data_IF_943098425873
#
_entry.id   IF_943098425873
#
_cell.length_a   1.000
_cell.length_b   1.000
_cell.length_c   1.000
_cell.angle_alpha   90.00
_cell.angle_beta   90.00
_cell.angle_gamma   90.00
#
_symmetry.space_group_name_H-M   'P 1'
#
loop_
_entity.id
_entity.type
_entity.pdbx_description
1 polymer ?
#
# COMPACT_ATOMS: atom_id res chain seq x y z
N UNK A 1 -52.41 16.68 3.47
CA UNK A 1 -51.40 18.09 4.42
C UNK A 1 -50.40 17.66 4.04
N UNK A 2 -49.04 18.41 3.42
CA UNK A 2 -48.27 17.80 2.61
C UNK A 2 -47.00 18.56 3.79
N UNK A 3 -46.37 17.13 4.23
CA UNK A 3 -45.17 17.06 5.05
C UNK A 3 -43.71 17.41 4.33
N UNK A 4 -43.71 18.79 4.02
CA UNK A 4 -42.68 19.63 3.08
C UNK A 4 -41.01 19.40 4.72
N UNK A 5 -40.81 18.05 3.75
CA UNK A 5 -39.33 17.53 4.61
C UNK A 5 -38.35 18.40 3.83
N UNK A 6 -38.47 19.58 4.06
CA UNK A 6 -36.60 20.55 4.23
C UNK A 6 -35.85 20.13 4.81
N UNK A 7 -35.05 18.51 4.23
CA UNK A 7 -33.89 18.67 5.14
C UNK A 7 -32.83 19.91 4.71
N UNK A 8 -32.34 20.77 6.21
CA UNK A 8 -31.55 21.40 6.18
C UNK A 8 -30.03 21.35 5.42
N UNK A 9 -30.04 22.52 4.54
CA UNK A 9 -28.79 23.12 3.52
C UNK A 9 -27.58 22.11 4.09
N UNK A 10 -27.88 23.00 5.27
CA UNK A 10 -26.39 22.87 6.15
C UNK A 10 -26.16 21.65 6.44
N UNK A 11 -26.59 20.81 7.12
CA UNK A 11 -26.50 18.99 6.94
C UNK A 11 -25.34 18.49 5.60
N UNK A 12 -26.03 19.13 4.36
CA UNK A 12 -25.69 18.49 3.22
C UNK A 12 -24.16 19.16 2.86
N UNK A 13 -23.98 20.48 3.12
CA UNK A 13 -22.76 20.68 3.30
C UNK A 13 -21.11 20.27 4.19
N UNK A 14 -22.22 20.10 5.34
CA UNK A 14 -20.85 19.05 6.31
C UNK A 14 -20.51 17.69 5.87
N UNK A 15 -22.03 17.27 5.45
CA UNK A 15 -21.41 15.60 4.72
C UNK A 15 -20.93 15.90 3.25
N UNK A 16 -20.76 17.35 2.67
CA UNK A 16 -19.57 17.09 1.24
C UNK A 16 -18.47 17.30 2.11
N UNK A 17 -17.60 18.15 2.46
CA UNK A 17 -16.79 18.62 3.58
C UNK A 17 -15.97 17.41 4.01
N UNK A 18 -16.93 16.79 5.01
CA UNK A 18 -16.21 15.76 5.45
C UNK A 18 -15.97 14.18 4.42
N UNK A 19 -16.76 13.73 3.51
CA UNK A 19 -16.76 13.34 2.19
C UNK A 19 -15.56 13.44 1.31
N UNK A 20 -15.05 14.63 0.97
CA UNK A 20 -14.15 15.45 -0.03
C UNK A 20 -12.90 14.96 1.57
N UNK A 21 -12.35 15.63 2.43
CA UNK A 21 -11.46 15.60 3.22
C UNK A 21 -11.03 14.01 3.48
N UNK A 22 -12.28 13.33 3.80
CA UNK A 22 -11.82 11.37 3.95
C UNK A 22 -10.98 11.00 2.07
N UNK A 23 -12.04 11.83 1.14
CA UNK A 23 -11.26 11.21 -0.02
C UNK A 23 -9.89 11.85 -0.31
N UNK A 24 -9.63 13.44 -0.14
CA UNK A 24 -7.91 13.75 -0.11
C UNK A 24 -7.17 13.55 0.72
N UNK A 25 -7.34 12.72 2.27
CA UNK A 25 -6.62 11.88 3.22
C UNK A 25 -6.09 10.66 2.41
N UNK A 26 -7.31 9.95 1.74
CA UNK A 26 -6.68 8.36 1.39
C UNK A 26 -6.49 8.35 0.27
N UNK A 27 -6.35 9.67 -0.64
CA UNK A 27 -5.61 9.79 -2.38
C UNK A 27 -4.48 10.10 -1.67
N UNK A 28 -3.84 10.62 -0.41
CA UNK A 28 -2.76 11.54 0.42
C UNK A 28 -1.69 9.84 0.30
N UNK A 29 -2.87 9.37 1.40
CA UNK A 29 -2.41 8.20 1.97
C UNK A 29 -1.52 7.14 1.04
N UNK A 30 -2.32 7.10 -0.82
CA UNK A 30 -2.36 6.11 -1.58
C UNK A 30 -0.81 7.00 -2.25
N UNK A 31 -0.85 8.15 -2.33
CA UNK A 31 0.27 8.76 -2.58
C UNK A 31 1.17 8.77 -1.85
N UNK A 32 1.53 8.42 -0.69
CA UNK A 32 2.64 8.08 0.38
C UNK A 32 3.23 7.14 0.31
N UNK A 33 1.71 6.06 -0.17
CA UNK A 33 2.57 4.14 -0.01
C UNK A 33 3.04 4.00 -1.16
N UNK A 34 2.67 4.94 -2.23
CA UNK A 34 3.46 5.00 -3.92
C UNK A 34 4.60 5.35 -4.00
N UNK A 35 4.66 6.52 -2.98
CA UNK A 35 6.31 7.02 -3.06
C UNK A 35 7.06 6.55 -2.11
N UNK A 36 6.71 5.85 -1.07
CA UNK A 36 8.00 4.75 0.02
C UNK A 36 8.00 3.61 -0.71
N UNK A 37 7.32 2.71 -1.56
CA UNK A 37 7.54 2.06 -2.54
C UNK A 37 8.24 1.98 -3.34
N UNK A 38 8.26 3.15 -4.01
CA UNK A 38 9.27 3.42 -5.21
C UNK A 38 10.11 3.73 -4.86
N UNK A 39 10.64 4.64 -3.91
CA UNK A 39 11.67 4.88 -2.58
C UNK A 39 12.68 3.47 -2.49
N UNK A 40 11.56 2.75 -1.91
CA UNK A 40 11.76 1.12 -1.43
C UNK A 40 12.82 0.29 -2.74
N UNK A 41 12.14 0.40 -4.03
CA UNK A 41 12.13 -0.18 -5.09
C UNK A 41 13.78 0.54 -5.57
N UNK A 42 14.27 1.86 -5.61
CA UNK A 42 15.36 2.33 -6.07
C UNK A 42 16.32 2.00 -5.23
N UNK A 43 16.19 2.10 -3.81
CA UNK A 43 17.05 1.03 -3.05
C UNK A 43 17.87 -0.22 -3.12
N UNK A 44 16.40 -0.80 -3.07
CA UNK A 44 16.53 -2.41 -3.84
C UNK A 44 17.51 -2.40 -4.91
N UNK A 45 17.16 -1.94 -5.84
CA UNK A 45 17.66 -1.58 -7.51
C UNK A 45 19.41 -1.54 -7.16
N UNK A 46 19.61 0.04 -6.35
CA UNK A 46 20.86 0.49 -5.95
C UNK A 46 21.78 -1.06 -4.99
N UNK A 47 21.28 -1.79 -4.30
CA UNK A 47 21.90 -2.79 -3.19
C UNK A 47 21.81 -3.47 -4.28
N UNK A 48 21.23 -3.93 -5.34
CA UNK A 48 21.54 -5.44 -5.67
C UNK A 48 22.54 -5.08 -6.98
N UNK A 49 22.75 -3.91 -7.67
CA UNK A 49 23.79 -3.50 -8.35
C UNK A 49 24.78 -3.22 -7.40
N UNK A 50 25.10 -2.46 -6.45
CA UNK A 50 26.56 -3.01 -5.79
C UNK A 50 26.78 -4.69 -5.62
N UNK A 51 26.13 -5.05 -4.73
CA UNK A 51 26.03 -6.44 -4.76
C UNK A 51 26.51 -7.10 -6.13
N UNK A 52 26.28 -7.19 -7.18
CA UNK A 52 26.14 -7.47 -8.45
C UNK A 52 27.55 -7.01 -8.91
N UNK A 53 28.26 -6.28 -8.27
CA UNK A 53 29.86 -5.47 -8.91
C UNK A 53 30.94 -5.81 -7.35
N UNK A 54 30.65 -6.59 -6.30
CA UNK A 54 30.90 -6.96 -5.30
C UNK A 54 31.56 -5.75 -4.71
N UNK A 55 30.67 -4.67 -4.47
CA UNK A 55 31.19 -3.46 -3.87
C UNK A 55 30.33 -3.47 -2.17
N UNK A 56 30.65 -3.02 -1.67
CA UNK A 56 29.49 -3.42 0.10
C UNK A 56 28.34 -2.72 -0.32
N UNK A 57 26.97 -3.47 -0.14
CA UNK A 57 26.16 -2.93 -0.81
C UNK A 57 25.50 -2.05 0.35
N UNK A 58 25.84 -2.01 1.15
CA UNK A 58 25.56 -1.09 2.38
C UNK A 58 25.94 0.14 2.31
N UNK A 59 26.40 0.32 1.40
CA UNK A 59 27.01 1.66 0.91
C UNK A 59 25.99 2.31 -0.37
N UNK A 60 24.83 1.40 -0.66
CA UNK A 60 24.05 1.95 -1.85
C UNK A 60 23.09 2.52 -1.41
N UNK A 61 23.32 4.03 -1.39
CA UNK A 61 22.18 4.92 -1.62
C UNK A 61 21.11 4.96 -2.53
N UNK A 62 19.97 5.63 -2.26
CA UNK A 62 19.10 5.88 -3.56
C UNK A 62 19.31 6.25 -4.80
N UNK A 63 19.96 7.02 -5.27
CA UNK A 63 20.58 7.43 -6.00
C UNK A 63 21.44 6.51 -6.94
N UNK A 64 21.95 6.14 -6.36
CA UNK A 64 23.20 4.78 -6.93
C UNK A 64 22.65 3.93 -8.28
N UNK A 65 21.81 3.61 -8.35
CA UNK A 65 21.24 2.77 -9.69
C UNK A 65 21.36 4.01 -10.45
N UNK A 66 20.58 5.11 -10.21
CA UNK A 66 20.16 6.23 -11.16
C UNK A 66 21.79 6.74 -11.80
N UNK A 67 22.63 7.22 -11.05
CA UNK A 67 23.83 7.83 -11.08
C UNK A 67 24.39 6.43 -12.55
N UNK A 68 24.98 5.30 -11.56
CA UNK A 68 25.31 4.32 -12.48
C UNK A 68 24.74 4.13 -14.30
N UNK A 69 22.83 4.47 -13.94
CA UNK A 69 22.23 4.57 -15.44
C UNK A 69 23.17 5.87 -16.36
N UNK A 70 23.33 6.91 -15.77
CA UNK A 70 23.66 7.96 -16.22
C UNK A 70 25.19 7.66 -16.69
N UNK A 71 26.21 7.05 -15.63
CA UNK A 71 27.36 6.74 -16.12
C UNK A 71 27.60 6.07 -17.24
N UNK A 72 26.55 4.84 -17.54
CA UNK A 72 26.72 3.80 -18.38
C UNK A 72 25.88 4.48 -19.48
N UNK A 73 24.82 5.44 -19.41
CA UNK A 73 24.45 6.00 -20.81
C UNK A 73 25.63 7.05 -21.77
N UNK A 74 26.81 7.72 -20.76
CA UNK A 74 28.24 8.63 -21.02
C UNK A 74 28.94 7.65 -21.20
N UNK A 75 28.84 6.19 -21.24
CA UNK A 75 29.95 5.50 -22.23
C UNK A 75 31.00 5.51 -20.98
N UNK A 76 30.69 5.45 -19.68
CA UNK A 76 31.76 5.56 -18.43
C UNK A 76 31.80 4.28 -17.90
N UNK A 77 30.97 3.34 -18.57
CA UNK A 77 30.79 2.04 -17.69
C UNK A 77 30.38 0.57 -18.31
N UNK A 78 31.65 0.96 -19.22
CA UNK A 78 31.99 -0.55 -20.47
C UNK A 78 31.04 -1.48 -19.80
N UNK A 79 30.46 -2.27 -20.36
CA UNK A 79 30.12 -3.76 -19.67
C UNK A 79 29.03 -3.72 -18.33
N UNK A 80 28.87 -2.23 -17.88
CA UNK A 80 27.78 -2.72 -16.67
C UNK A 80 26.44 -2.66 -16.99
N UNK A 81 26.21 -2.90 -18.31
CA UNK A 81 24.60 -2.62 -18.75
C UNK A 81 23.29 -3.78 -18.22
N UNK A 82 24.24 -5.15 -18.27
CA UNK A 82 23.53 -6.35 -17.61
C UNK A 82 23.50 -6.65 -16.12
N UNK A 83 24.34 -5.71 -15.46
CA UNK A 83 24.37 -5.49 -13.82
C UNK A 83 23.22 -4.76 -13.73
N UNK A 84 23.10 -3.34 -14.70
CA UNK A 84 22.19 -2.59 -14.39
C UNK A 84 20.28 -3.05 -14.72
N UNK A 85 20.53 -3.68 -15.50
CA UNK A 85 19.30 -4.24 -15.90
C UNK A 85 18.94 -5.16 -15.13
N UNK A 86 19.28 -6.11 -14.55
CA UNK A 86 19.60 -7.57 -13.64
C UNK A 86 18.70 -6.36 -12.43
N UNK A 87 19.13 -5.44 -12.09
CA UNK A 87 19.14 -4.76 -10.67
C UNK A 87 17.81 -3.92 -10.98
N UNK A 88 17.23 -3.36 -11.92
CA UNK A 88 16.07 -2.69 -12.24
C UNK A 88 15.10 -3.77 -11.83
N UNK A 89 15.40 -4.58 -12.98
CA UNK A 89 14.26 -5.61 -12.85
C UNK A 89 14.08 -6.05 -11.29
N UNK A 90 15.04 -6.25 -10.53
CA UNK A 90 14.47 -6.78 -8.80
C UNK A 90 13.80 -5.63 -8.20
N UNK A 91 14.53 -4.42 -8.41
CA UNK A 91 13.73 -3.43 -7.99
C UNK A 91 12.23 -3.10 -8.50
N UNK A 92 11.79 -3.62 -9.61
CA UNK A 92 10.61 -3.46 -10.12
C UNK A 92 10.03 -4.51 -9.72
N UNK A 93 10.39 -5.74 -9.53
CA UNK A 93 9.82 -6.70 -9.02
C UNK A 93 9.03 -6.82 -7.14
N UNK A 94 10.29 -5.83 -6.89
CA UNK A 94 10.12 -5.58 -5.37
C UNK A 94 8.48 -4.20 -5.24
N UNK A 95 8.68 -3.08 -6.26
CA UNK A 95 7.43 -2.30 -6.85
C UNK A 95 6.03 -2.93 -7.10
N UNK A 96 6.09 -3.89 -7.29
CA UNK A 96 5.16 -4.56 -8.12
C UNK A 96 4.24 -5.77 -7.19
N UNK A 97 5.56 -6.50 -7.08
CA UNK A 97 5.21 -7.38 -5.56
C UNK A 97 4.62 -6.96 -4.59
N UNK A 98 5.32 -6.34 -3.66
CA UNK A 98 4.90 -5.45 -2.79
C UNK A 98 3.67 -5.34 -2.76
N UNK A 99 3.03 -4.58 -2.88
CA UNK A 99 1.61 -4.22 -3.29
C UNK A 99 0.50 -4.91 -3.72
N UNK A 100 1.26 -6.08 -4.29
CA UNK A 100 0.08 -7.38 -4.95
C UNK A 100 -0.24 -7.74 -3.76
N UNK A 101 0.98 -8.22 -2.76
CA UNK A 101 1.11 -9.11 -1.77
C UNK A 101 0.71 -8.69 -0.62
N UNK A 102 0.63 -6.65 -0.58
CA UNK A 102 -0.34 -6.26 0.36
C UNK A 102 -1.65 -6.27 0.18
N UNK A 103 -2.54 -6.63 -1.45
CA UNK A 103 -3.78 -6.70 -1.88
C UNK A 103 -3.92 -7.53 -1.27
N UNK A 104 -3.37 -8.79 -1.48
CA UNK A 104 -3.57 -10.31 -1.32
C UNK A 104 -3.60 -10.70 0.33
N UNK A 105 -3.08 -10.45 0.77
CA UNK A 105 -2.49 -10.36 2.85
C UNK A 105 -4.13 -9.94 3.06
N UNK A 106 -4.63 -8.46 2.88
CA UNK A 106 -5.72 -8.02 2.97
C UNK A 106 -7.21 -8.32 2.60
N UNK A 107 -6.75 -8.89 1.45
CA UNK A 107 -8.51 -9.57 0.78
C UNK A 107 -7.72 -10.99 1.71
N UNK A 108 -7.21 -11.80 1.52
CA UNK A 108 -7.57 -12.95 2.36
C UNK A 108 -7.31 -12.67 3.91
N UNK A 109 -7.34 -11.69 4.50
CA UNK A 109 -7.94 -11.35 6.02
C UNK A 109 -9.46 -10.58 5.93
N UNK A 110 -9.71 -10.20 4.59
CA UNK A 110 -11.14 -10.07 4.88
C UNK A 110 -11.82 -11.20 4.19
N UNK A 111 -11.43 -12.14 3.89
CA UNK A 111 -12.53 -13.47 3.13
C UNK A 111 -12.44 -14.20 4.58
N UNK A 112 -11.81 -13.93 5.68
CA UNK A 112 -12.12 -14.56 6.94
C UNK A 112 -13.22 -13.64 7.29
N UNK A 113 -14.58 -14.19 6.85
CA UNK A 113 -15.77 -14.10 7.63
C UNK A 113 -15.25 -14.33 9.14
N UNK A 114 -15.91 -13.41 10.09
CA UNK A 114 -16.15 -13.74 11.43
C UNK A 114 -17.34 -15.23 11.37
N UNK A 115 -16.65 -16.83 11.33
CA UNK A 115 -17.53 -17.76 11.89
C UNK A 115 -17.83 -17.71 13.03
N UNK A 116 -17.42 -17.00 13.83
CA UNK A 116 -18.53 -16.45 14.98
C UNK A 116 -19.42 -15.02 14.60
N UNK A 117 -20.16 -15.13 13.81
CA UNK A 117 -21.55 -14.37 13.36
C UNK A 117 -21.79 -13.16 15.16
N UNK A 118 -22.90 -12.35 14.90
CA UNK A 118 -22.69 -11.80 16.25
C UNK A 118 -23.38 -13.00 17.51
N UNK A 119 -23.06 -14.17 17.23
CA UNK A 119 -23.17 -15.01 18.22
C UNK A 119 -21.94 -14.65 19.60
N UNK A 120 -22.89 -13.59 20.28
CA UNK A 120 -22.52 -13.66 21.86
C UNK A 120 -23.30 -14.39 22.29
N UNK A 121 -22.94 -15.25 23.38
CA UNK A 121 -23.93 -16.25 24.37
C UNK A 121 -25.13 -15.83 25.10
N UNK A 122 -26.22 -16.33 24.81
CA UNK A 122 -27.63 -15.54 24.92
C UNK A 122 -27.35 -15.30 26.54
N UNK A 123 -27.59 -14.34 26.74
CA UNK A 123 -28.01 -13.54 28.20
C UNK A 123 -29.21 -14.45 28.64
N UNK A 124 -28.91 -14.88 30.51
CA UNK A 124 -29.94 -16.02 31.30
C UNK A 124 -31.60 -15.11 30.54
N UNK A 125 -31.78 -13.95 30.36
CA UNK A 125 -33.39 -13.56 30.08
C UNK A 125 -33.57 -14.35 28.41
N UNK A 126 -32.68 -13.84 27.75
CA UNK A 126 -32.66 -14.49 26.51
C UNK A 126 -33.27 -16.48 26.51
N UNK A 127 -32.10 -16.90 27.28
CA UNK A 127 -32.12 -18.47 27.21
C UNK A 127 -33.52 -18.34 28.22
N UNK A 128 -34.16 -17.43 29.44
CA UNK A 128 -35.28 -17.81 29.85
C UNK A 128 -36.74 -17.49 28.94
N UNK A 129 -36.77 -16.51 28.16
CA UNK A 129 -37.90 -16.63 26.72
C UNK A 129 -37.22 -17.34 25.89
N UNK A 130 -36.62 -18.04 25.31
CA UNK A 130 -36.86 -19.55 24.72
C UNK A 130 -36.84 -20.71 25.60
N UNK A 131 -37.04 -20.62 26.99
CA UNK A 131 -37.69 -21.88 27.63
C UNK A 131 -36.69 -23.14 27.65
N UNK A 132 -35.30 -23.05 27.98
CA UNK A 132 -34.40 -23.44 27.80
C UNK A 132 -33.99 -23.59 29.31
N UNK A 133 -34.60 -22.87 30.44
CA UNK A 133 -34.66 -23.20 31.50
C UNK A 133 -36.28 -23.07 32.29
#
# INVERSE_FOLDING_TARGET
>A
MNENSRVPISLKGHDAVTFHARTALIALALLTVVAVGALASLWVASFFLYASLRVNPLHAGLWAWPDALFAWRDGRMPNGGKHLAGAALLGVLVAIGGPAMGVYTLWERSGRRRLYGSARFASAAEIRAAGLL
#
